data_IF_048715774081
#
_entry.id   IF_048715774081
#
_cell.length_a   1.000
_cell.length_b   1.000
_cell.length_c   1.000
_cell.angle_alpha   90.00
_cell.angle_beta   90.00
_cell.angle_gamma   90.00
#
_symmetry.space_group_name_H-M   'P 1'
#
loop_
_entity.id
_entity.type
_entity.pdbx_description
1 polymer ?
#
# COMPACT_ATOMS: atom_id res chain seq x y z
N UNK A 1 -37.24 -31.78 -23.20
CA UNK A 1 -37.12 -31.28 -21.92
C UNK A 1 -35.69 -31.13 -21.61
N UNK A 2 -35.53 -29.69 -21.69
CA UNK A 2 -33.97 -29.30 -21.74
C UNK A 2 -33.73 -28.30 -20.13
N UNK A 3 -32.69 -29.49 -19.84
CA UNK A 3 -31.97 -28.84 -18.35
C UNK A 3 -31.13 -27.76 -18.62
N UNK A 4 -32.35 -26.17 -18.34
CA UNK A 4 -31.39 -25.08 -17.99
C UNK A 4 -30.67 -25.29 -16.76
N UNK A 5 -29.64 -25.90 -17.09
CA UNK A 5 -28.63 -25.70 -15.97
C UNK A 5 -28.74 -24.07 -14.93
N UNK A 6 -28.61 -23.85 -13.64
CA UNK A 6 -28.42 -22.84 -13.06
C UNK A 6 -27.58 -21.89 -13.56
N UNK A 7 -28.37 -20.64 -13.15
CA UNK A 7 -27.79 -19.19 -13.17
C UNK A 7 -26.53 -19.06 -12.59
N UNK A 8 -25.82 -18.33 -13.58
CA UNK A 8 -24.67 -17.94 -12.86
C UNK A 8 -25.22 -17.08 -11.41
N UNK A 9 -24.66 -17.79 -10.34
CA UNK A 9 -24.76 -16.59 -9.68
C UNK A 9 -24.22 -16.01 -9.25
N UNK A 10 -24.46 -14.75 -9.28
CA UNK A 10 -23.96 -13.52 -8.63
C UNK A 10 -22.62 -13.67 -8.35
N UNK A 11 -21.43 -13.04 -9.54
CA UNK A 11 -20.56 -12.98 -9.49
C UNK A 11 -20.52 -11.60 -8.47
N UNK A 12 -20.20 -12.00 -7.22
CA UNK A 12 -20.27 -10.58 -6.25
C UNK A 12 -18.32 -9.43 -6.78
N UNK A 13 -19.53 -8.44 -7.35
CA UNK A 13 -18.62 -7.69 -7.94
C UNK A 13 -18.00 -6.76 -7.14
N UNK A 14 -16.88 -7.58 -6.46
CA UNK A 14 -15.69 -7.45 -5.14
C UNK A 14 -14.34 -6.52 -6.12
N UNK A 15 -14.39 -5.68 -5.55
CA UNK A 15 -12.91 -5.01 -5.86
C UNK A 15 -11.82 -5.76 -5.99
N UNK A 16 -10.86 -5.95 -7.18
CA UNK A 16 -9.70 -6.78 -7.53
C UNK A 16 -9.26 -6.62 -6.58
N UNK A 17 -8.48 -7.39 -5.27
CA UNK A 17 -7.68 -7.57 -4.54
C UNK A 17 -6.19 -6.22 -4.24
N UNK A 18 -5.95 -6.54 -5.60
CA UNK A 18 -4.87 -5.49 -5.84
C UNK A 18 -5.23 -3.87 -6.04
N UNK A 19 -6.55 -3.96 -6.68
CA UNK A 19 -7.21 -3.00 -6.80
C UNK A 19 -7.35 -1.97 -5.41
N UNK A 20 -7.71 -2.94 -4.52
CA UNK A 20 -7.93 -2.33 -2.76
C UNK A 20 -6.47 -2.21 -2.22
N UNK A 21 -5.50 -2.09 -2.82
CA UNK A 21 -4.32 -2.40 -2.47
C UNK A 21 -4.36 -0.88 -2.96
N UNK A 22 -4.07 -0.64 -3.91
CA UNK A 22 -3.79 0.55 -4.70
C UNK A 22 -4.68 1.94 -4.10
N UNK A 23 -5.84 1.60 -4.29
CA UNK A 23 -6.72 2.66 -3.21
C UNK A 23 -6.53 2.69 -2.00
N UNK A 24 -5.69 1.60 -1.29
CA UNK A 24 -5.61 1.72 0.04
C UNK A 24 -4.28 2.89 0.15
N UNK A 25 -3.35 2.69 -0.84
CA UNK A 25 -2.45 3.70 -0.75
C UNK A 25 -2.20 4.32 -1.43
N UNK A 26 -3.82 5.15 -2.54
CA UNK A 26 -3.76 6.27 -2.86
C UNK A 26 -4.44 6.99 -1.32
N UNK A 27 -5.26 6.34 -0.60
CA UNK A 27 -5.71 7.06 0.85
C UNK A 27 -4.56 7.64 1.71
N UNK A 28 -3.74 6.15 1.95
CA UNK A 28 -2.85 6.68 2.96
C UNK A 28 -1.43 8.10 2.29
N UNK A 29 -1.57 8.20 0.92
CA UNK A 29 -0.43 8.96 0.48
C UNK A 29 -1.21 10.31 -0.43
N UNK A 30 -2.69 10.33 -1.04
CA UNK A 30 -2.88 11.00 -1.74
C UNK A 30 -4.44 11.81 -1.19
N UNK A 31 -4.22 11.64 0.32
CA UNK A 31 -4.83 12.64 0.88
C UNK A 31 -3.92 13.89 1.31
N UNK A 32 -4.37 14.88 -0.14
CA UNK A 32 -3.72 16.38 -0.14
C UNK A 32 -4.45 17.17 1.52
N UNK A 33 -3.40 17.11 1.97
CA UNK A 33 -3.54 17.19 3.45
C UNK A 33 -4.00 19.12 3.55
N UNK A 34 -5.18 19.01 3.13
CA UNK A 34 -6.14 20.20 3.37
C UNK A 34 -7.32 19.73 4.37
N UNK A 35 -6.61 20.21 6.12
CA UNK A 35 -7.43 20.44 7.19
C UNK A 35 -7.15 19.74 7.98
N UNK A 36 -6.19 18.67 7.95
CA UNK A 36 -5.95 17.41 8.94
C UNK A 36 -7.68 16.43 9.49
N UNK A 37 -7.99 16.45 8.51
CA UNK A 37 -9.25 15.57 8.40
C UNK A 37 -8.64 13.86 7.70
N UNK A 38 -7.17 14.40 7.37
CA UNK A 38 -6.58 13.40 6.68
C UNK A 38 -6.09 12.32 7.80
N UNK A 39 -5.87 12.50 8.71
CA UNK A 39 -5.20 11.50 9.76
C UNK A 39 -5.97 10.11 9.82
N UNK A 40 -7.42 10.54 9.71
CA UNK A 40 -8.43 8.78 9.10
C UNK A 40 -8.65 8.37 8.17
N UNK A 41 -7.83 9.03 7.38
CA UNK A 41 -7.66 8.12 5.84
C UNK A 41 -6.99 7.79 5.82
N UNK A 42 -5.85 7.90 6.78
CA UNK A 42 -3.98 6.75 6.63
C UNK A 42 -4.86 5.27 7.26
N UNK A 43 -5.20 5.36 8.27
CA UNK A 43 -5.56 4.19 9.06
C UNK A 43 -6.73 3.42 8.12
N UNK A 44 -7.30 3.99 7.43
CA UNK A 44 -8.31 3.40 6.51
C UNK A 44 -7.99 3.18 5.50
N UNK A 45 -6.74 3.98 4.81
CA UNK A 45 -5.68 3.16 3.04
C UNK A 45 -5.22 1.67 4.21
N UNK A 46 -4.26 1.85 5.56
CA UNK A 46 -3.73 0.66 5.58
C UNK A 46 -4.68 -0.52 5.57
N UNK A 47 -6.12 -0.19 5.96
CA UNK A 47 -7.07 -1.35 6.60
C UNK A 47 -7.50 -1.59 4.92
N UNK A 48 -7.95 -1.19 4.01
CA UNK A 48 -7.93 -1.34 2.63
C UNK A 48 -6.46 -2.22 2.16
N UNK A 49 -5.39 -1.25 2.25
CA UNK A 49 -4.07 -2.56 2.38
C UNK A 49 -4.23 -4.21 2.44
N UNK A 50 -4.51 -4.28 3.62
CA UNK A 50 -4.43 -4.96 4.77
C UNK A 50 -5.47 -6.14 4.02
N UNK A 51 -6.69 -5.62 3.57
CA UNK A 51 -8.26 -6.67 2.84
C UNK A 51 -7.67 -6.85 1.70
N UNK A 52 -6.69 -6.38 1.10
CA UNK A 52 -6.70 -6.99 -0.56
C UNK A 52 -5.56 -7.87 -0.02
N UNK A 53 -4.58 -7.48 1.10
CA UNK A 53 -3.49 -8.77 1.08
C UNK A 53 -3.95 -9.83 1.66
N UNK A 54 -4.74 -9.69 2.46
CA UNK A 54 -6.10 -10.87 2.71
C UNK A 54 -6.27 -11.76 1.91
N UNK A 55 -7.50 -10.93 0.42
CA UNK A 55 -7.33 -12.02 -0.20
C UNK A 55 -6.44 -12.44 -0.85
N UNK A 56 -5.41 -12.10 -0.81
CA UNK A 56 -4.34 -12.71 -1.73
C UNK A 56 -3.44 -13.70 -0.86
N UNK A 57 -3.40 -14.19 0.19
CA UNK A 57 -2.57 -14.87 1.25
C UNK A 57 -3.25 -16.35 0.55
N UNK A 58 -2.76 -17.05 0.56
CA UNK A 58 -2.48 -18.27 0.61
C UNK A 58 -1.33 -19.30 1.50
N UNK A 59 -1.83 -20.73 1.92
CA UNK A 59 -1.20 -20.99 2.76
C UNK A 59 0.42 -21.56 2.28
N UNK A 60 0.77 -21.23 2.79
CA UNK A 60 2.63 -21.27 2.31
C UNK A 60 3.15 -19.92 1.56
N UNK A 61 2.43 -19.15 1.49
CA UNK A 61 2.71 -17.65 1.07
C UNK A 61 3.00 -16.48 2.01
N UNK A 62 4.51 -17.03 3.11
CA UNK A 62 5.35 -15.92 3.45
C UNK A 62 5.36 -14.46 3.60
N UNK A 63 5.33 -14.31 2.31
CA UNK A 63 5.53 -12.66 1.75
C UNK A 63 3.74 -12.01 1.83
N UNK A 64 2.79 -13.04 1.78
CA UNK A 64 1.39 -11.71 1.56
C UNK A 64 1.24 -11.72 3.18
N UNK A 65 1.23 -12.48 3.99
CA UNK A 65 1.50 -12.89 5.36
C UNK A 65 2.05 -11.59 6.16
N UNK A 66 3.23 -11.26 6.07
CA UNK A 66 4.12 -10.28 6.32
C UNK A 66 3.93 -9.24 5.98
N UNK A 67 2.97 -8.88 4.90
CA UNK A 67 2.67 -7.43 4.31
C UNK A 67 1.46 -7.62 4.93
N UNK A 68 0.77 -8.30 5.51
CA UNK A 68 -0.88 -8.25 6.08
C UNK A 68 -0.78 -7.97 7.47
N UNK A 69 0.38 -8.08 8.08
CA UNK A 69 0.65 -8.13 9.20
C UNK A 69 1.68 -6.76 9.39
N UNK A 70 2.17 -6.11 8.35
CA UNK A 70 2.72 -4.85 8.67
C UNK A 70 1.49 -4.10 7.91
N UNK A 71 0.58 -4.10 7.45
CA UNK A 71 -0.35 -3.15 6.90
C UNK A 71 -1.28 -3.32 8.01
N UNK A 72 -1.76 -3.74 8.91
CA UNK A 72 -2.40 -4.07 10.49
C UNK A 72 -1.49 -3.15 11.34
N UNK A 73 -0.22 -3.78 11.21
CA UNK A 73 0.42 -2.47 11.95
C UNK A 73 0.30 -1.00 12.07
N UNK A 74 0.44 -0.61 10.88
CA UNK A 74 0.33 0.71 10.35
C UNK A 74 -1.08 1.34 10.73
N UNK A 75 -1.99 0.38 10.85
CA UNK A 75 -3.01 0.90 10.85
C UNK A 75 -3.30 1.60 12.62
N UNK A 76 -3.24 0.44 13.37
CA UNK A 76 -2.53 0.81 14.65
C UNK A 76 -1.62 2.33 14.63
N UNK A 77 -0.52 1.92 14.58
CA UNK A 77 0.44 3.23 14.53
C UNK A 77 -0.19 4.61 14.12
N UNK A 78 -1.02 4.61 12.81
CA UNK A 78 -1.68 5.76 12.59
C UNK A 78 -2.79 6.32 13.75
N UNK A 79 -3.39 5.04 14.06
CA UNK A 79 -4.43 5.79 15.17
C UNK A 79 -3.41 6.14 16.28
N UNK A 80 -2.19 5.60 16.38
CA UNK A 80 -1.79 5.62 18.08
C UNK A 80 -1.25 6.96 17.50
N UNK A 81 -0.76 8.10 16.58
CA UNK A 81 -0.45 9.34 16.06
C UNK A 81 -1.71 10.06 16.53
N UNK A 82 -2.66 9.73 15.67
CA UNK A 82 -3.88 10.18 15.57
C UNK A 82 -4.43 10.95 17.07
N UNK A 83 -4.27 9.57 17.94
CA UNK A 83 -4.67 9.70 19.21
C UNK A 83 -3.44 11.32 20.14
N UNK A 84 -2.80 10.58 19.63
CA UNK A 84 -1.43 11.55 20.67
C UNK A 84 -1.80 12.83 20.29
N UNK A 85 -1.48 13.40 18.85
CA UNK A 85 -1.96 14.77 18.55
C UNK A 85 -2.96 15.83 19.25
N UNK A 86 -3.76 14.91 19.75
CA UNK A 86 -5.05 15.23 20.65
C UNK A 86 -4.04 15.91 22.18
N UNK A 87 -3.62 14.95 22.93
CA UNK A 87 -2.61 15.17 23.64
C UNK A 87 -1.42 16.10 23.49
N UNK A 88 -0.45 16.33 23.05
CA UNK A 88 0.92 16.68 22.67
C UNK A 88 0.69 17.78 21.26
N UNK A 89 1.38 18.71 21.26
CA UNK A 89 1.92 19.54 20.19
C UNK A 89 2.88 19.10 19.43
N UNK A 90 2.33 19.00 17.95
CA UNK A 90 3.11 18.16 17.24
C UNK A 90 4.87 18.81 17.31
N UNK A 91 4.91 19.87 17.53
CA UNK A 91 6.59 19.96 17.94
C UNK A 91 7.45 20.00 19.29
N UNK A 92 6.15 18.92 19.96
CA UNK A 92 7.01 18.00 20.95
C UNK A 92 8.32 17.02 20.24
N UNK A 93 9.55 17.24 21.48
CA UNK A 93 10.64 15.75 21.03
C UNK A 93 9.55 14.78 20.27
N UNK A 94 8.89 14.03 20.93
CA UNK A 94 7.96 12.99 21.35
C UNK A 94 7.15 12.72 19.73
N UNK A 95 6.53 13.85 19.67
CA UNK A 95 5.70 13.59 18.10
C UNK A 95 6.34 14.06 16.81
N UNK A 96 7.60 14.80 17.24
CA UNK A 96 8.82 14.41 16.01
C UNK A 96 9.22 13.23 16.28
N UNK A 97 9.74 12.24 17.21
CA UNK A 97 10.28 11.35 17.35
C UNK A 97 9.23 10.32 16.74
N UNK A 98 8.01 9.67 16.67
CA UNK A 98 6.73 9.52 16.48
C UNK A 98 6.44 9.52 14.83
N UNK A 99 6.18 11.00 14.69
CA UNK A 99 6.05 11.10 13.27
C UNK A 99 7.25 10.54 12.00
N UNK A 100 8.12 10.31 12.68
CA UNK A 100 9.84 9.81 11.89
C UNK A 100 9.42 8.25 12.03
N UNK A 101 9.07 7.66 13.19
CA UNK A 101 8.88 6.27 13.03
C UNK A 101 7.60 6.15 12.51
N UNK A 102 6.43 6.75 11.86
CA UNK A 102 5.42 6.16 11.22
C UNK A 102 6.02 7.05 9.82
N UNK A 103 6.44 7.73 9.54
CA UNK A 103 6.89 8.18 8.35
C UNK A 103 8.03 6.64 7.75
N UNK A 104 9.00 6.27 8.53
CA UNK A 104 9.77 5.06 8.24
C UNK A 104 8.68 3.77 8.21
N UNK A 105 7.85 3.51 8.83
CA UNK A 105 7.05 3.09 9.05
C UNK A 105 6.29 2.54 7.84
N UNK A 106 5.44 3.32 7.30
CA UNK A 106 4.89 3.49 6.19
C UNK A 106 5.82 3.19 4.80
N UNK A 107 7.01 3.79 4.56
CA UNK A 107 7.85 3.34 3.68
C UNK A 107 8.31 1.89 3.92
N UNK A 108 8.64 1.28 4.51
CA UNK A 108 8.69 -0.37 5.11
C UNK A 108 7.19 -0.92 4.35
N UNK A 109 6.11 -0.50 4.77
CA UNK A 109 5.07 -0.90 4.75
C UNK A 109 4.90 -1.12 3.34
N UNK A 110 4.53 -0.30 2.37
CA UNK A 110 4.52 0.07 0.62
C UNK A 110 5.89 -1.30 0.46
N UNK A 111 7.10 -0.87 0.77
CA UNK A 111 7.82 -1.79 0.79
C UNK A 111 7.45 -3.75 0.68
N UNK A 112 6.77 -3.58 1.78
CA UNK A 112 6.64 -5.26 1.85
C UNK A 112 5.42 -5.30 1.34
N UNK A 113 4.55 -4.79 1.14
CA UNK A 113 3.30 -4.80 0.14
C UNK A 113 3.31 -5.03 -0.89
N UNK A 114 4.33 -4.14 -1.61
CA UNK A 114 4.92 -4.52 -3.31
C UNK A 114 5.46 -5.77 -3.28
N UNK A 115 6.62 -5.95 -2.55
CA UNK A 115 7.42 -7.04 -2.64
C UNK A 115 6.45 -8.33 -3.34
N UNK A 116 5.56 -8.83 -2.62
CA UNK A 116 4.90 -10.13 -2.80
C UNK A 116 3.99 -10.05 -4.45
N UNK A 117 3.86 -8.80 -4.40
CA UNK A 117 3.15 -8.60 -5.51
C UNK A 117 3.90 -8.80 -6.63
N UNK A 118 5.21 -7.96 -6.77
CA UNK A 118 6.07 -8.15 -8.03
C UNK A 118 6.39 -9.83 -7.96
N UNK A 119 6.64 -10.19 -6.85
CA UNK A 119 7.22 -11.77 -6.91
C UNK A 119 6.19 -12.54 -7.45
N UNK A 120 4.72 -12.23 -7.20
CA UNK A 120 4.02 -13.13 -8.19
C UNK A 120 3.83 -12.92 -9.47
N UNK A 121 3.53 -10.97 -9.80
CA UNK A 121 3.83 -10.90 -11.21
C UNK A 121 5.23 -11.62 -11.96
N UNK A 122 6.12 -11.33 -11.59
CA UNK A 122 7.22 -12.23 -12.05
C UNK A 122 7.10 -13.53 -12.39
N UNK A 123 6.63 -14.49 -11.27
CA UNK A 123 6.12 -15.64 -11.76
C UNK A 123 5.34 -15.90 -12.37
N UNK A 124 4.39 -15.44 -12.49
CA UNK A 124 2.99 -14.95 -13.50
C UNK A 124 3.67 -14.77 -14.78
N UNK A 125 4.90 -14.62 -15.30
CA UNK A 125 5.46 -14.41 -16.80
C UNK A 125 5.96 -13.14 -16.94
N UNK A 126 5.03 -11.77 -16.60
CA UNK A 126 4.78 -10.45 -16.62
C UNK A 126 6.09 -10.14 -16.45
N UNK A 127 7.33 -9.88 -16.71
CA UNK A 127 8.50 -9.31 -16.31
C UNK A 127 8.77 -7.90 -16.35
N UNK A 128 7.82 -7.43 -17.40
CA UNK A 128 7.79 -6.11 -18.30
C UNK A 128 7.17 -5.35 -16.49
N UNK A 129 5.72 -5.94 -16.53
CA UNK A 129 5.13 -5.37 -15.03
C UNK A 129 6.14 -5.58 -13.95
N UNK A 130 6.47 -6.87 -13.63
CA UNK A 130 6.85 -6.98 -12.30
C UNK A 130 8.57 -5.63 -12.13
N UNK A 131 9.10 -5.36 -13.10
CA UNK A 131 10.34 -4.48 -13.03
C UNK A 131 9.62 -2.94 -12.92
N UNK A 132 8.35 -2.49 -13.68
CA UNK A 132 7.96 -1.12 -13.32
C UNK A 132 7.64 -1.53 -11.85
N UNK A 133 7.03 -2.19 -11.13
CA UNK A 133 6.59 -2.65 -9.63
C UNK A 133 7.97 -2.25 -9.53
N UNK A 134 8.87 -2.88 -9.03
CA UNK A 134 10.09 -3.41 -8.79
C UNK A 134 10.86 -1.76 -8.58
N UNK A 135 10.92 -1.24 -9.67
CA UNK A 135 11.19 0.44 -9.90
C UNK A 135 10.81 0.97 -8.97
N UNK A 136 9.56 1.43 -9.04
CA UNK A 136 8.49 2.02 -8.75
C UNK A 136 8.49 2.32 -7.49
N UNK A 137 8.57 1.02 -6.14
CA UNK A 137 8.95 0.47 -5.47
C UNK A 137 10.20 1.08 -4.66
N UNK A 138 11.67 0.85 -5.47
CA UNK A 138 12.48 1.77 -5.09
C UNK A 138 12.72 2.88 -4.77
N UNK A 139 11.85 3.87 -6.37
CA UNK A 139 11.95 4.89 -6.41
C UNK A 139 11.19 5.84 -4.90
N UNK A 140 9.84 4.98 -4.84
CA UNK A 140 9.31 5.74 -3.50
C UNK A 140 10.39 5.37 -2.28
N UNK A 141 11.11 4.46 -2.08
CA UNK A 141 11.87 4.20 -0.76
C UNK A 141 13.06 4.90 -0.93
N UNK A 142 13.83 5.11 -2.06
CA UNK A 142 14.61 6.24 -2.27
C UNK A 142 14.80 7.53 -2.03
N UNK A 143 13.57 8.29 -2.32
CA UNK A 143 13.09 9.45 -2.50
C UNK A 143 12.30 9.60 -1.28
N UNK A 144 11.59 8.61 -0.67
CA UNK A 144 11.26 8.90 0.59
C UNK A 144 11.92 9.09 2.05
N UNK A 145 12.91 8.19 1.83
CA UNK A 145 13.85 7.84 2.78
C UNK A 145 15.08 9.13 2.99
N UNK A 146 15.17 9.87 2.44
CA UNK A 146 15.71 11.41 3.22
C UNK A 146 14.61 12.10 3.88
N UNK A 147 13.49 12.05 3.27
CA UNK A 147 12.89 12.82 4.34
C UNK A 147 12.04 12.35 5.74
N UNK A 148 12.43 11.47 6.08
CA UNK A 148 12.93 10.40 6.99
C UNK A 148 14.10 10.65 8.01
N UNK A 149 15.02 11.08 7.20
CA UNK A 149 16.03 11.09 8.01
C UNK A 149 16.65 12.65 8.43
N UNK A 150 15.78 13.21 7.67
CA UNK A 150 16.09 14.82 8.09
C UNK A 150 15.29 15.21 9.33
N UNK A 151 14.64 14.48 9.99
CA UNK A 151 13.64 14.22 11.04
C UNK A 151 12.78 15.50 11.47
N UNK A 152 12.94 16.41 10.29
CA UNK A 152 11.21 17.46 10.44
C UNK A 152 9.92 16.73 9.28
N UNK A 153 9.95 15.36 8.87
CA UNK A 153 9.18 14.50 7.88
C UNK A 153 9.60 15.39 6.92
N UNK A 154 8.56 14.97 5.64
CA UNK A 154 8.26 15.36 4.02
C UNK A 154 8.59 17.26 3.84
N UNK A 155 8.39 18.24 5.15
CA UNK A 155 8.61 19.26 4.84
C UNK A 155 10.14 19.62 4.53
N UNK A 156 10.92 19.10 5.05
CA UNK A 156 12.80 19.42 4.81
C UNK A 156 12.99 19.06 3.67
N UNK A 157 12.44 18.28 2.59
CA UNK A 157 12.66 18.01 1.42
C UNK A 157 12.48 19.08 0.86
N UNK A 158 13.51 19.60 -0.19
CA UNK A 158 13.55 20.81 -1.36
C UNK A 158 12.12 20.21 -2.45
N UNK A 159 11.12 21.32 -2.26
CA UNK A 159 9.91 20.91 -3.27
C UNK A 159 10.32 20.26 -4.65
N UNK A 160 11.05 20.04 -5.32
CA UNK A 160 11.74 19.16 -6.23
C UNK A 160 11.96 17.85 -5.93
N UNK A 161 12.40 17.35 -4.61
CA UNK A 161 12.38 16.12 -4.04
C UNK A 161 10.86 15.50 -3.25
N UNK A 162 10.20 16.26 -3.12
CA UNK A 162 8.99 15.98 -2.53
C UNK A 162 7.69 15.86 -4.00
N UNK A 163 8.16 16.42 -4.92
CA UNK A 163 7.03 16.34 -6.13
C UNK A 163 7.65 15.19 -6.90
N UNK A 164 9.05 14.52 -7.09
CA UNK A 164 9.60 13.56 -7.38
C UNK A 164 9.21 12.19 -6.42
N UNK A 165 8.87 12.20 -5.14
CA UNK A 165 8.66 11.23 -4.29
C UNK A 165 7.08 11.02 -4.52
N UNK A 166 6.13 12.40 -4.71
CA UNK A 166 4.50 12.04 -5.23
C UNK A 166 4.29 11.63 -6.24
N UNK A 167 5.38 11.75 -7.43
CA UNK A 167 5.09 11.20 -8.63
C UNK A 167 5.82 9.50 -8.34
N UNK A 168 6.44 9.57 -7.99
CA UNK A 168 6.84 8.07 -8.09
C UNK A 168 5.59 7.30 -6.95
N UNK A 169 4.74 7.58 -6.12
CA UNK A 169 3.80 6.92 -5.66
C UNK A 169 2.34 6.68 -6.23
N UNK A 170 2.34 8.26 -6.91
CA UNK A 170 1.28 7.88 -8.28
C UNK A 170 1.76 6.97 -9.13
N UNK A 171 2.82 6.84 -9.73
CA UNK A 171 3.13 6.24 -10.79
C UNK A 171 3.17 4.91 -10.09
N UNK A 172 3.43 3.95 -9.09
CA UNK A 172 3.33 2.95 -8.10
C UNK A 172 1.99 2.36 -8.17
N UNK A 173 0.61 3.38 -7.63
CA UNK A 173 -0.58 3.58 -7.62
C UNK A 173 -1.40 2.76 -9.16
N UNK A 174 -1.03 4.07 -9.94
CA UNK A 174 -0.73 3.15 -11.34
C UNK A 174 -1.30 1.96 -11.82
N UNK A 175 0.58 1.75 -11.37
CA UNK A 175 0.73 0.80 -11.94
C UNK A 175 0.07 -0.77 -11.88
N UNK A 176 -0.25 -0.80 -9.90
CA UNK A 176 -0.46 -1.60 -9.35
C UNK A 176 -2.16 -1.97 -9.75
N UNK A 177 -2.94 -0.68 -10.18
CA UNK A 177 -4.34 -0.52 -11.08
C UNK A 177 -4.20 -1.24 -12.24
N UNK A 178 -2.99 -0.93 -13.53
CA UNK A 178 -2.95 -1.74 -14.46
C UNK A 178 -2.43 -3.23 -14.06
N UNK A 179 -2.36 -3.13 -12.95
CA UNK A 179 -1.58 -4.77 -12.75
C UNK A 179 -3.25 -5.61 -12.14
N UNK A 180 -3.86 -4.78 -12.14
CA UNK A 180 -4.93 -5.43 -11.03
C UNK A 180 -6.02 -6.73 -11.60
N UNK A 181 -5.70 -6.40 -13.32
CA UNK A 181 -6.59 -7.57 -13.87
C UNK A 181 -5.71 -8.66 -14.15
N UNK A 182 -4.56 -8.86 -13.75
CA UNK A 182 -3.42 -10.06 -14.06
C UNK A 182 -4.18 -11.35 -13.27
N UNK A 183 -4.25 -12.66 -14.35
CA UNK A 183 -4.70 -14.18 -14.11
C UNK A 183 -3.48 -14.16 -12.35
N UNK A 184 -2.47 -14.07 -12.66
CA UNK A 184 -1.52 -14.18 -11.29
C UNK A 184 -2.04 -13.73 -10.37
N UNK A 185 -2.76 -12.53 -10.20
CA UNK A 185 -2.97 -11.49 -9.45
C UNK A 185 -4.31 -11.68 -8.58
N UNK A 186 -5.25 -13.15 -9.49
CA UNK A 186 -6.34 -13.49 -8.57
C UNK A 186 -6.70 -14.32 -7.66
N UNK A 187 -7.61 -14.24 -6.36
CA UNK A 187 -7.57 -15.35 -5.64
C UNK A 187 -7.49 -16.60 -5.76
N UNK A 188 -7.94 -16.76 -6.92
CA UNK A 188 -7.84 -18.19 -7.65
C UNK A 188 -6.83 -18.78 -8.56
N UNK A 189 -6.17 -18.12 -8.87
CA UNK A 189 -4.27 -18.24 -9.39
C UNK A 189 -3.75 -19.58 -8.80
N UNK A 190 -4.51 -20.86 -9.46
CA UNK A 190 -3.65 -22.06 -9.55
C UNK A 190 -2.35 -21.61 -10.75
N UNK A 191 -1.22 -22.53 -10.41
CA UNK A 191 0.03 -22.47 -11.04
C UNK A 191 -0.35 -24.02 -11.40
N UNK A 192 -0.91 -23.90 -13.13
CA UNK A 192 -1.37 -25.17 -13.73
C UNK A 192 0.43 -26.03 -14.07
N UNK A 193 0.78 -26.96 -13.09
CA UNK A 193 2.16 -27.56 -13.73
C UNK A 193 2.79 -27.96 -14.99
#
# INVERSE_FOLDING_TARGET
MVLKGPAPESAQAGLLPVTKIAIGLAFAFGALRVNGFDLLLDPVGWGLCASGLSQLRRSGDDGFDRAHAMAVAMVWAEIAVFLLSFAESSDSPVGRAMGTVVAAGALIAVWLVVDPVVRRVRCGGDVSRAALLDVSRWAVVALGGPGVLAGYGYAALGPVVMVAWFAAVVTLIVVLFASAGLPCLSPRWSRVP
#
